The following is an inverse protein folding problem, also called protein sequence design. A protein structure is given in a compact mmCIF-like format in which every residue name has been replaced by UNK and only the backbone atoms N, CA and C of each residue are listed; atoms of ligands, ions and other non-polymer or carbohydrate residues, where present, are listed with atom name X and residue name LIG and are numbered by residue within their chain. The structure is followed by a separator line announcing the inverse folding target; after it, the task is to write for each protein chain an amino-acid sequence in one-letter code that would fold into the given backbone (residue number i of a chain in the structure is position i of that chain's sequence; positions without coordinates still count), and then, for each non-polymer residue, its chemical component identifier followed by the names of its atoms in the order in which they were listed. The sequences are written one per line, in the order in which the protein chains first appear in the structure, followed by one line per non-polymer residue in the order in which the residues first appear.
data_IF_375510880974
#
_entry.id   IF_375510880974
#
_cell.length_a   1.000
_cell.length_b   1.000
_cell.length_c   1.000
_cell.angle_alpha   90.00
_cell.angle_beta   90.00
_cell.angle_gamma   90.00
#
_symmetry.space_group_name_H-M   'P 1'
#
loop_
_entity.id
_entity.type
_entity.pdbx_description
1 polymer ?
2 non-polymer ?
3 water ?
#
# COMPACT_ATOMS: atom_id res chain seq x y z
N UNK A 24 14.52 -11.61 14.83
CA UNK A 24 13.99 -11.89 13.44
C UNK A 24 13.84 -10.59 12.63
N UNK A 25 14.33 -9.46 13.12
CA UNK A 25 14.22 -8.19 12.38
C UNK A 25 15.27 -8.16 11.27
N UNK A 26 14.96 -7.45 10.19
CA UNK A 26 15.82 -7.31 9.00
C UNK A 26 16.87 -6.25 9.30
N UNK A 27 18.14 -6.59 9.09
CA UNK A 27 19.31 -5.72 9.37
C UNK A 27 19.74 -4.93 8.12
N UNK A 28 19.81 -5.57 6.97
CA UNK A 28 20.59 -5.07 5.80
C UNK A 28 19.94 -5.52 4.50
N UNK A 29 20.08 -4.69 3.47
CA UNK A 29 19.59 -4.97 2.10
C UNK A 29 20.78 -4.92 1.14
N UNK A 30 21.05 -6.03 0.47
CA UNK A 30 21.99 -6.14 -0.67
C UNK A 30 21.19 -6.04 -1.96
N UNK A 31 21.75 -5.42 -2.99
CA UNK A 31 21.04 -5.25 -4.27
C UNK A 31 22.03 -5.18 -5.42
N UNK A 32 21.57 -5.52 -6.60
CA UNK A 32 22.34 -5.44 -7.86
C UNK A 32 21.34 -5.31 -9.01
N UNK A 33 21.76 -4.64 -10.07
CA UNK A 33 20.95 -4.41 -11.29
C UNK A 33 21.82 -4.68 -12.51
N UNK A 34 21.20 -5.21 -13.56
CA UNK A 34 21.84 -5.42 -14.86
C UNK A 34 20.77 -5.31 -15.95
N UNK A 35 21.10 -4.60 -17.02
CA UNK A 35 20.21 -4.40 -18.18
C UNK A 35 20.96 -4.74 -19.46
N UNK A 36 20.25 -5.19 -20.47
CA UNK A 36 20.81 -5.45 -21.81
C UNK A 36 19.79 -5.04 -22.86
N UNK A 37 20.27 -4.41 -23.93
CA UNK A 37 19.41 -3.93 -25.04
C UNK A 37 18.63 -5.12 -25.61
N UNK A 38 19.18 -6.33 -25.51
CA UNK A 38 18.59 -7.55 -26.07
C UNK A 38 19.16 -7.86 -27.44
N UNK A 39 18.46 -8.68 -28.21
CA UNK A 39 18.99 -9.22 -29.49
C UNK A 39 18.18 -8.68 -30.68
N UNK A 40 17.12 -7.91 -30.44
CA UNK A 40 16.29 -7.34 -31.54
C UNK A 40 16.41 -5.81 -31.51
N UNK A 41 16.01 -5.18 -30.41
CA UNK A 41 16.11 -3.72 -30.26
C UNK A 41 17.60 -3.31 -30.29
N UNK A 42 17.87 -2.09 -30.75
CA UNK A 42 19.25 -1.51 -30.73
C UNK A 42 19.30 -0.28 -29.82
N UNK A 43 18.17 0.11 -29.24
CA UNK A 43 18.11 1.19 -28.21
C UNK A 43 17.48 0.60 -26.96
N UNK A 44 18.15 0.79 -25.82
CA UNK A 44 17.63 0.34 -24.50
C UNK A 44 16.76 1.45 -23.92
N UNK A 45 15.44 1.24 -23.89
CA UNK A 45 14.48 2.19 -23.28
C UNK A 45 14.17 1.77 -21.84
N UNK A 46 14.69 0.60 -21.41
CA UNK A 46 14.64 0.18 -20.00
C UNK A 46 15.57 1.08 -19.18
N UNK A 47 15.18 1.41 -17.97
CA UNK A 47 16.03 2.12 -16.99
C UNK A 47 15.84 1.48 -15.62
N UNK A 48 16.80 1.69 -14.73
CA UNK A 48 16.73 1.17 -13.35
C UNK A 48 17.41 2.15 -12.41
N UNK A 49 17.00 2.11 -11.15
CA UNK A 49 17.65 2.81 -10.04
C UNK A 49 17.93 1.80 -8.92
N UNK A 50 19.20 1.65 -8.57
CA UNK A 50 19.65 0.75 -7.48
C UNK A 50 20.17 1.63 -6.35
N UNK A 51 19.28 2.10 -5.46
CA UNK A 51 19.63 3.04 -4.37
C UNK A 51 19.32 2.38 -3.03
N UNK A 52 20.06 1.33 -2.62
CA UNK A 52 19.85 0.73 -1.31
C UNK A 52 20.20 1.71 -0.18
N UNK A 53 21.00 2.73 -0.48
CA UNK A 53 21.35 3.81 0.49
C UNK A 53 20.11 4.64 0.83
N UNK A 54 19.05 4.57 0.01
CA UNK A 54 17.75 5.24 0.25
C UNK A 54 16.64 4.20 0.45
N UNK A 55 16.99 2.92 0.52
CA UNK A 55 16.03 1.80 0.56
C UNK A 55 15.10 1.82 -0.65
N UNK A 56 15.62 2.13 -1.84
CA UNK A 56 14.80 2.34 -3.05
C UNK A 56 15.39 1.53 -4.21
N UNK A 57 14.52 0.81 -4.90
CA UNK A 57 14.88 0.02 -6.10
C UNK A 57 13.79 0.19 -7.14
N UNK A 58 14.17 0.55 -8.36
CA UNK A 58 13.22 0.95 -9.42
C UNK A 58 13.63 0.25 -10.71
N UNK A 59 12.64 -0.26 -11.44
CA UNK A 59 12.78 -0.63 -12.87
C UNK A 59 11.67 0.05 -13.66
N UNK A 60 12.01 0.68 -14.79
CA UNK A 60 11.06 1.40 -15.66
C UNK A 60 11.26 0.97 -17.11
N UNK A 61 10.19 0.48 -17.74
CA UNK A 61 10.22 0.04 -19.15
C UNK A 61 9.66 1.17 -20.02
N UNK A 62 10.54 1.90 -20.70
CA UNK A 62 10.16 3.02 -21.57
C UNK A 62 9.58 2.51 -22.88
N UNK A 63 8.63 3.26 -23.45
CA UNK A 63 8.04 2.98 -24.77
C UNK A 63 8.04 4.25 -25.60
N UNK A 64 8.29 4.12 -26.90
CA UNK A 64 8.19 5.24 -27.86
C UNK A 64 9.43 5.43 -28.70
N UNK A 65 10.45 4.58 -28.50
CA UNK A 65 11.73 4.69 -29.22
C UNK A 65 12.65 5.71 -28.58
N UNK A 66 13.80 5.94 -29.20
CA UNK A 66 14.84 6.86 -28.70
C UNK A 66 14.29 8.29 -28.62
N UNK A 67 14.69 9.02 -27.56
CA UNK A 67 14.28 10.40 -27.24
C UNK A 67 12.82 10.45 -26.73
N UNK A 68 12.17 9.29 -26.57
CA UNK A 68 10.77 9.21 -26.07
C UNK A 68 10.70 8.27 -24.88
N UNK A 69 10.83 6.96 -25.12
CA UNK A 69 10.73 5.95 -24.05
C UNK A 69 11.83 6.10 -23.03
N UNK A 70 13.08 6.19 -23.50
CA UNK A 70 14.27 6.32 -22.62
C UNK A 70 14.23 7.67 -21.89
N UNK A 71 13.74 8.71 -22.57
CA UNK A 71 13.48 10.03 -21.95
C UNK A 71 12.60 9.86 -20.70
N UNK A 72 11.49 9.14 -20.83
CA UNK A 72 10.51 9.00 -19.71
C UNK A 72 11.12 8.10 -18.62
N UNK A 73 11.75 7.00 -19.00
CA UNK A 73 12.29 6.01 -18.02
C UNK A 73 13.42 6.66 -17.22
N UNK A 74 14.28 7.45 -17.88
CA UNK A 74 15.41 8.13 -17.21
C UNK A 74 14.88 9.24 -16.32
N UNK A 75 13.86 9.99 -16.77
CA UNK A 75 13.21 11.04 -15.96
C UNK A 75 12.63 10.42 -14.69
N UNK A 76 12.03 9.23 -14.82
CA UNK A 76 11.50 8.48 -13.65
C UNK A 76 12.63 8.25 -12.66
N UNK A 77 13.71 7.63 -13.11
CA UNK A 77 14.80 7.16 -12.19
C UNK A 77 15.45 8.39 -11.56
N UNK A 78 15.66 9.45 -12.32
CA UNK A 78 16.33 10.68 -11.81
C UNK A 78 15.43 11.41 -10.80
N UNK A 79 14.13 11.53 -11.09
CA UNK A 79 13.17 12.20 -10.18
C UNK A 79 13.07 11.41 -8.87
N UNK A 80 13.03 10.08 -8.95
CA UNK A 80 12.87 9.23 -7.75
C UNK A 80 14.17 9.24 -6.95
N UNK A 81 15.32 9.30 -7.63
CA UNK A 81 16.63 9.31 -6.95
C UNK A 81 16.75 10.57 -6.08
N UNK A 82 16.24 11.71 -6.55
CA UNK A 82 16.48 13.00 -5.86
C UNK A 82 15.58 13.12 -4.63
N UNK A 83 14.56 12.29 -4.49
CA UNK A 83 13.63 12.38 -3.34
C UNK A 83 14.38 12.03 -2.05
N UNK A 84 14.35 12.91 -1.02
CA UNK A 84 15.07 12.64 0.23
C UNK A 84 14.51 11.44 1.00
N UNK A 85 15.41 10.61 1.53
CA UNK A 85 15.09 9.31 2.12
C UNK A 85 14.52 9.52 3.51
N UNK A 86 13.21 9.81 3.60
CA UNK A 86 12.46 9.97 4.86
C UNK A 86 12.51 8.63 5.63
N UNK A 87 12.69 8.70 6.95
CA UNK A 87 12.89 7.51 7.81
C UNK A 87 11.61 6.68 7.86
N UNK A 88 10.45 7.36 7.87
CA UNK A 88 9.11 6.73 7.88
C UNK A 88 8.77 6.22 6.48
N UNK A 89 8.53 4.91 6.35
CA UNK A 89 8.21 4.30 5.05
C UNK A 89 6.92 4.88 4.48
N UNK A 90 5.80 5.01 5.23
CA UNK A 90 4.57 5.57 4.63
C UNK A 90 4.75 6.99 4.08
N UNK A 91 5.51 7.84 4.78
CA UNK A 91 5.78 9.22 4.31
C UNK A 91 6.63 9.16 3.04
N UNK A 92 7.64 8.29 3.03
CA UNK A 92 8.52 8.07 1.86
C UNK A 92 7.66 7.67 0.66
N UNK A 93 6.74 6.71 0.88
CA UNK A 93 5.85 6.18 -0.19
C UNK A 93 4.96 7.30 -0.71
N UNK A 94 4.42 8.14 0.17
CA UNK A 94 3.66 9.35 -0.22
C UNK A 94 4.48 10.25 -1.13
N UNK A 95 5.75 10.46 -0.79
CA UNK A 95 6.67 11.33 -1.56
C UNK A 95 6.95 10.70 -2.92
N UNK A 96 7.12 9.37 -2.97
CA UNK A 96 7.34 8.64 -4.25
C UNK A 96 6.14 8.82 -5.15
N UNK A 97 4.93 8.65 -4.61
CA UNK A 97 3.66 8.82 -5.35
C UNK A 97 3.61 10.23 -5.98
N UNK A 98 3.96 11.25 -5.19
CA UNK A 98 3.88 12.66 -5.63
C UNK A 98 4.90 12.89 -6.75
N UNK A 99 6.11 12.36 -6.58
CA UNK A 99 7.17 12.45 -7.60
C UNK A 99 6.72 11.84 -8.90
N UNK A 100 6.04 10.70 -8.84
CA UNK A 100 5.55 9.99 -10.05
C UNK A 100 4.42 10.80 -10.70
N UNK A 101 3.54 11.41 -9.91
CA UNK A 101 2.47 12.28 -10.45
C UNK A 101 3.11 13.44 -11.24
N UNK A 102 4.15 14.06 -10.68
CA UNK A 102 4.86 15.19 -11.33
C UNK A 102 5.51 14.73 -12.63
N UNK A 103 6.13 13.54 -12.61
CA UNK A 103 6.76 12.95 -13.83
C UNK A 103 5.67 12.74 -14.89
N UNK A 104 4.53 12.18 -14.47
CA UNK A 104 3.39 11.88 -15.38
C UNK A 104 2.94 13.17 -16.08
N UNK A 105 2.78 14.24 -15.31
CA UNK A 105 2.29 15.54 -15.84
C UNK A 105 3.30 16.14 -16.82
N UNK A 106 4.59 16.13 -16.47
CA UNK A 106 5.67 16.66 -17.33
C UNK A 106 5.69 15.89 -18.66
N UNK A 107 5.58 14.56 -18.60
CA UNK A 107 5.64 13.70 -19.81
C UNK A 107 4.42 13.99 -20.68
N UNK A 108 3.24 14.13 -20.05
CA UNK A 108 1.99 14.48 -20.79
C UNK A 108 2.18 15.79 -21.54
N UNK A 109 2.67 16.82 -20.86
CA UNK A 109 2.95 18.16 -21.44
C UNK A 109 3.89 18.00 -22.64
N UNK A 110 5.01 17.29 -22.47
CA UNK A 110 6.06 17.17 -23.51
C UNK A 110 5.50 16.41 -24.73
N UNK A 111 4.78 15.32 -24.49
CA UNK A 111 4.22 14.46 -25.57
C UNK A 111 3.19 15.27 -26.37
N UNK A 112 2.32 16.01 -25.66
CA UNK A 112 1.36 16.92 -26.29
C UNK A 112 2.05 17.93 -27.18
N UNK A 113 3.11 18.56 -26.66
CA UNK A 113 3.90 19.58 -27.41
C UNK A 113 4.46 18.96 -28.69
N UNK A 114 5.12 17.81 -28.59
CA UNK A 114 5.80 17.20 -29.76
C UNK A 114 4.76 16.63 -30.74
N UNK A 115 3.56 16.28 -30.27
CA UNK A 115 2.50 15.71 -31.10
C UNK A 115 2.73 14.23 -31.38
N UNK A 116 3.56 13.55 -30.57
CA UNK A 116 3.89 12.12 -30.78
C UNK A 116 2.73 11.29 -30.22
N UNK A 117 2.55 10.09 -30.76
CA UNK A 117 1.51 9.12 -30.32
C UNK A 117 2.00 8.34 -29.10
N UNK A 118 3.28 7.98 -29.04
CA UNK A 118 3.83 7.11 -27.97
C UNK A 118 4.94 7.86 -27.23
N UNK A 119 4.74 8.08 -25.93
CA UNK A 119 5.80 8.62 -25.03
C UNK A 119 5.40 8.27 -23.60
N UNK A 120 6.01 7.22 -23.05
CA UNK A 120 5.71 6.80 -21.68
C UNK A 120 6.69 5.78 -21.18
N UNK A 121 6.40 5.26 -19.99
CA UNK A 121 7.22 4.21 -19.37
C UNK A 121 6.42 3.54 -18.27
N UNK A 122 6.53 2.23 -18.17
CA UNK A 122 6.04 1.47 -17.01
C UNK A 122 6.91 1.83 -15.80
N UNK A 123 6.44 1.46 -14.63
CA UNK A 123 7.24 1.59 -13.40
C UNK A 123 6.94 0.43 -12.47
N UNK A 124 7.97 -0.10 -11.84
CA UNK A 124 7.86 -0.96 -10.64
C UNK A 124 8.95 -0.53 -9.67
N UNK A 125 8.58 -0.22 -8.44
CA UNK A 125 9.56 0.15 -7.40
C UNK A 125 9.28 -0.68 -6.15
N UNK A 126 10.33 -0.90 -5.36
CA UNK A 126 10.24 -1.42 -3.99
C UNK A 126 10.99 -0.45 -3.08
N UNK A 127 10.35 -0.01 -2.00
CA UNK A 127 10.96 0.82 -0.96
C UNK A 127 10.88 0.06 0.35
N UNK A 128 11.99 0.00 1.09
CA UNK A 128 12.11 -0.81 2.32
C UNK A 128 12.62 0.07 3.46
N UNK A 129 12.05 -0.14 4.64
CA UNK A 129 12.53 0.41 5.93
C UNK A 129 12.43 -0.70 6.99
N UNK A 130 13.57 -1.23 7.42
CA UNK A 130 13.61 -2.34 8.39
C UNK A 130 12.79 -3.53 7.90
N UNK A 131 11.77 -3.90 8.68
CA UNK A 131 10.93 -5.11 8.45
C UNK A 131 9.75 -4.83 7.55
N UNK A 132 9.59 -3.61 7.05
CA UNK A 132 8.42 -3.27 6.19
C UNK A 132 8.93 -2.79 4.85
N UNK A 133 8.17 -3.13 3.80
CA UNK A 133 8.46 -2.67 2.43
C UNK A 133 7.14 -2.36 1.74
N UNK A 134 7.21 -1.53 0.70
CA UNK A 134 6.07 -1.16 -0.15
C UNK A 134 6.49 -1.33 -1.61
N UNK A 135 5.60 -1.87 -2.43
CA UNK A 135 5.75 -1.93 -3.90
C UNK A 135 4.73 -0.97 -4.51
N UNK A 136 5.21 -0.06 -5.37
CA UNK A 136 4.35 0.76 -6.23
C UNK A 136 4.63 0.36 -7.68
N UNK A 137 3.59 0.19 -8.49
CA UNK A 137 3.79 -0.18 -9.91
C UNK A 137 2.64 0.32 -10.77
N UNK A 138 2.97 0.51 -12.05
CA UNK A 138 2.04 0.83 -13.14
C UNK A 138 2.66 0.31 -14.43
N UNK A 139 2.05 -0.72 -15.03
CA UNK A 139 2.53 -1.37 -16.25
C UNK A 139 2.74 -2.86 -16.07
N UNK A 140 3.56 -3.46 -16.94
CA UNK A 140 3.77 -4.92 -17.00
C UNK A 140 5.22 -5.25 -16.58
N UNK A 141 5.88 -4.32 -15.91
CA UNK A 141 7.13 -4.59 -15.16
C UNK A 141 6.74 -5.16 -13.79
N UNK A 142 7.46 -6.17 -13.32
CA UNK A 142 7.00 -7.03 -12.22
C UNK A 142 7.94 -6.92 -11.02
N UNK A 143 7.36 -7.11 -9.84
CA UNK A 143 8.10 -7.47 -8.61
C UNK A 143 7.68 -8.87 -8.18
N UNK A 144 8.66 -9.73 -7.94
CA UNK A 144 8.49 -11.07 -7.33
C UNK A 144 9.19 -11.10 -5.97
N UNK A 145 8.69 -11.95 -5.08
CA UNK A 145 9.38 -12.26 -3.81
C UNK A 145 9.74 -13.74 -3.80
N UNK A 146 11.00 -14.05 -3.49
CA UNK A 146 11.45 -15.43 -3.19
C UNK A 146 11.57 -15.56 -1.68
N UNK A 147 10.79 -16.48 -1.10
CA UNK A 147 10.83 -16.79 0.34
C UNK A 147 10.76 -18.30 0.52
N UNK A 148 11.70 -18.85 1.30
CA UNK A 148 11.80 -20.30 1.53
C UNK A 148 11.90 -21.09 0.24
N UNK A 149 12.60 -20.58 -0.77
CA UNK A 149 12.75 -21.24 -2.07
C UNK A 149 11.47 -21.24 -2.89
N UNK A 150 10.45 -20.46 -2.49
CA UNK A 150 9.16 -20.36 -3.22
C UNK A 150 9.03 -18.96 -3.81
N UNK A 151 8.78 -18.87 -5.11
CA UNK A 151 8.60 -17.57 -5.81
C UNK A 151 7.12 -17.18 -5.82
N UNK A 152 6.86 -15.89 -5.65
CA UNK A 152 5.48 -15.37 -5.57
C UNK A 152 5.43 -14.01 -6.24
N UNK A 153 4.51 -13.85 -7.18
CA UNK A 153 4.26 -12.59 -7.91
C UNK A 153 3.59 -11.61 -6.95
N UNK A 154 4.21 -10.45 -6.72
CA UNK A 154 3.65 -9.41 -5.83
C UNK A 154 2.84 -8.43 -6.67
N UNK A 155 3.42 -7.93 -7.76
CA UNK A 155 2.71 -7.03 -8.68
C UNK A 155 1.86 -7.88 -9.64
N UNK A 156 0.84 -7.25 -10.23
CA UNK A 156 -0.03 -7.87 -11.25
C UNK A 156 -0.11 -6.91 -12.44
N UNK A 157 0.20 -7.42 -13.63
CA UNK A 157 0.39 -6.58 -14.84
C UNK A 157 -0.85 -5.71 -15.05
N UNK A 158 -0.63 -4.41 -15.29
CA UNK A 158 -1.66 -3.51 -15.87
C UNK A 158 -1.61 -3.68 -17.38
N UNK A 159 -2.27 -4.72 -17.87
CA UNK A 159 -2.23 -5.15 -19.29
C UNK A 159 -3.61 -5.63 -19.70
N UNK A 160 -3.90 -5.45 -20.98
CA UNK A 160 -5.16 -5.91 -21.61
C UNK A 160 -5.32 -7.42 -21.37
N UNK A 161 -4.24 -8.17 -21.58
CA UNK A 161 -4.19 -9.65 -21.38
C UNK A 161 -4.61 -9.95 -19.94
N UNK A 162 -4.00 -9.27 -18.95
CA UNK A 162 -4.23 -9.57 -17.52
C UNK A 162 -5.72 -9.36 -17.20
N UNK A 163 -6.35 -8.33 -17.78
CA UNK A 163 -7.79 -8.05 -17.56
C UNK A 163 -8.63 -9.19 -18.14
N UNK A 164 -8.25 -9.71 -19.31
CA UNK A 164 -8.94 -10.86 -19.92
C UNK A 164 -8.74 -12.10 -19.03
N UNK A 165 -7.54 -12.30 -18.47
CA UNK A 165 -7.25 -13.48 -17.65
C UNK A 165 -7.97 -13.36 -16.31
N UNK A 166 -8.08 -12.13 -15.78
CA UNK A 166 -8.80 -11.86 -14.51
C UNK A 166 -10.30 -12.05 -14.68
N UNK A 167 -10.78 -12.30 -15.92
CA UNK A 167 -12.23 -12.50 -16.24
C UNK A 167 -12.43 -13.87 -16.88
N UNK A 177 1.25 -16.12 -23.73
CA UNK A 177 1.80 -15.46 -24.95
C UNK A 177 0.64 -15.05 -25.88
N UNK A 178 -0.11 -14.04 -25.46
CA UNK A 178 -1.33 -13.51 -26.12
C UNK A 178 -0.96 -12.37 -27.07
N UNK A 179 -1.58 -12.27 -28.26
CA UNK A 179 -1.27 -11.19 -29.20
C UNK A 179 -1.57 -9.78 -28.69
N UNK A 180 -2.41 -9.63 -27.66
CA UNK A 180 -2.78 -8.30 -27.08
C UNK A 180 -1.81 -7.90 -25.97
N UNK A 181 -0.68 -8.60 -25.80
CA UNK A 181 0.28 -8.38 -24.69
C UNK A 181 0.97 -7.01 -24.80
N UNK A 182 0.95 -6.36 -25.96
CA UNK A 182 1.68 -5.08 -26.16
C UNK A 182 0.84 -3.90 -25.66
N UNK A 183 -0.41 -4.14 -25.27
CA UNK A 183 -1.29 -3.07 -24.73
C UNK A 183 -1.08 -3.01 -23.21
N UNK A 184 -0.49 -1.93 -22.74
CA UNK A 184 -0.35 -1.62 -21.29
C UNK A 184 -1.49 -0.68 -20.92
N UNK A 185 -2.24 -1.01 -19.87
CA UNK A 185 -3.47 -0.28 -19.47
C UNK A 185 -3.12 0.86 -18.51
N UNK A 186 -1.99 0.80 -17.83
CA UNK A 186 -1.51 1.94 -17.01
C UNK A 186 0.00 2.01 -17.12
N UNK A 187 0.51 3.23 -17.23
CA UNK A 187 1.94 3.54 -17.25
C UNK A 187 2.08 5.06 -17.15
N UNK A 188 3.30 5.50 -16.85
CA UNK A 188 3.63 6.94 -16.75
C UNK A 188 3.43 7.55 -18.14
N UNK A 189 2.60 8.58 -18.23
CA UNK A 189 2.38 9.38 -19.45
C UNK A 189 1.21 8.89 -20.28
N UNK A 190 0.59 7.76 -19.92
CA UNK A 190 -0.54 7.18 -20.70
C UNK A 190 -1.79 8.03 -20.48
N UNK A 191 -2.13 8.27 -19.22
CA UNK A 191 -3.40 8.96 -18.82
C UNK A 191 -3.08 10.32 -18.18
N UNK A 192 -4.11 11.14 -18.06
CA UNK A 192 -4.05 12.41 -17.30
C UNK A 192 -3.77 12.12 -15.83
N UNK A 193 -4.59 11.29 -15.19
CA UNK A 193 -4.38 10.84 -13.79
C UNK A 193 -3.62 9.51 -13.80
N UNK A 194 -2.41 9.51 -13.27
CA UNK A 194 -1.62 8.27 -13.11
C UNK A 194 -2.17 7.55 -11.87
N UNK A 195 -2.67 6.34 -12.03
CA UNK A 195 -3.19 5.52 -10.92
C UNK A 195 -2.17 4.42 -10.65
N UNK A 196 -1.45 4.52 -9.52
CA UNK A 196 -0.45 3.51 -9.12
C UNK A 196 -1.13 2.42 -8.30
N UNK A 197 -0.76 1.16 -8.54
CA UNK A 197 -1.12 0.04 -7.67
C UNK A 197 -0.05 -0.06 -6.57
N UNK A 198 -0.47 -0.46 -5.38
CA UNK A 198 0.42 -0.56 -4.20
C UNK A 198 0.19 -1.91 -3.52
N UNK A 199 1.26 -2.52 -3.05
CA UNK A 199 1.21 -3.72 -2.18
C UNK A 199 2.21 -3.56 -1.05
N UNK A 200 1.75 -3.73 0.19
CA UNK A 200 2.61 -3.71 1.38
C UNK A 200 3.18 -5.11 1.60
N UNK A 201 4.42 -5.16 2.10
CA UNK A 201 5.15 -6.43 2.34
C UNK A 201 5.74 -6.38 3.74
N UNK A 202 5.60 -7.48 4.47
CA UNK A 202 6.40 -7.77 5.68
C UNK A 202 7.66 -8.53 5.24
N UNK A 203 8.82 -7.97 5.53
CA UNK A 203 10.12 -8.53 5.09
C UNK A 203 10.69 -9.39 6.21
N UNK A 204 11.12 -10.61 5.88
CA UNK A 204 11.87 -11.49 6.80
C UNK A 204 13.31 -11.59 6.34
N UNK A 205 14.27 -11.76 7.28
CA UNK A 205 15.63 -12.08 6.91
C UNK A 205 15.64 -13.31 6.00
N UNK A 206 16.36 -13.22 4.88
CA UNK A 206 16.47 -14.31 3.91
C UNK A 206 15.54 -14.13 2.73
N UNK A 207 14.62 -13.15 2.80
CA UNK A 207 13.72 -12.81 1.68
C UNK A 207 14.56 -12.28 0.51
N UNK A 208 14.15 -12.60 -0.71
CA UNK A 208 14.71 -12.07 -1.97
C UNK A 208 13.59 -11.41 -2.77
N UNK A 209 13.95 -10.46 -3.61
CA UNK A 209 13.02 -9.71 -4.47
C UNK A 209 13.63 -9.56 -5.84
N UNK A 210 12.79 -9.67 -6.87
CA UNK A 210 13.19 -9.41 -8.26
C UNK A 210 12.25 -8.36 -8.85
N UNK A 211 12.83 -7.24 -9.27
CA UNK A 211 12.17 -6.24 -10.13
C UNK A 211 12.67 -6.48 -11.56
N UNK A 212 11.76 -6.54 -12.53
CA UNK A 212 12.17 -6.83 -13.92
C UNK A 212 11.21 -6.19 -14.91
N UNK A 213 11.71 -5.94 -16.11
CA UNK A 213 10.90 -5.56 -17.27
C UNK A 213 10.38 -6.85 -17.90
N UNK A 214 9.37 -6.72 -18.77
CA UNK A 214 8.70 -7.89 -19.40
C UNK A 214 9.71 -8.66 -20.25
N UNK A 215 10.81 -8.03 -20.66
CA UNK A 215 11.87 -8.68 -21.46
C UNK A 215 12.44 -9.92 -20.79
N UNK A 216 12.41 -9.97 -19.46
CA UNK A 216 12.92 -11.16 -18.71
C UNK A 216 11.84 -12.25 -18.67
N UNK A 217 10.65 -11.93 -18.14
CA UNK A 217 9.60 -12.99 -17.97
C UNK A 217 9.11 -13.43 -19.33
N UNK A 218 9.38 -12.66 -20.38
CA UNK A 218 9.02 -13.05 -21.76
C UNK A 218 9.94 -14.19 -22.24
N UNK A 219 11.12 -14.33 -21.65
CA UNK A 219 12.15 -15.31 -22.10
C UNK A 219 12.43 -16.38 -21.05
N UNK A 220 11.86 -16.27 -19.84
CA UNK A 220 11.99 -17.30 -18.79
C UNK A 220 10.70 -17.33 -17.97
N UNK A 221 10.15 -18.53 -17.75
CA UNK A 221 8.91 -18.69 -16.97
C UNK A 221 9.27 -18.62 -15.49
N UNK A 222 8.24 -18.57 -14.65
CA UNK A 222 8.38 -18.29 -13.19
C UNK A 222 9.19 -19.37 -12.48
N UNK A 223 9.13 -20.63 -12.94
CA UNK A 223 9.89 -21.74 -12.29
C UNK A 223 11.38 -21.57 -12.55
N UNK A 224 11.75 -21.10 -13.75
CA UNK A 224 13.16 -20.82 -14.08
C UNK A 224 13.62 -19.57 -13.32
N UNK A 225 12.76 -18.55 -13.17
CA UNK A 225 13.10 -17.37 -12.36
C UNK A 225 13.39 -17.82 -10.92
N UNK A 226 12.55 -18.69 -10.36
CA UNK A 226 12.75 -19.23 -9.01
C UNK A 226 14.09 -19.97 -8.92
N UNK A 227 14.45 -20.74 -9.94
CA UNK A 227 15.73 -21.50 -9.98
C UNK A 227 16.91 -20.54 -9.92
N UNK A 228 16.91 -19.52 -10.78
CA UNK A 228 18.05 -18.58 -10.90
C UNK A 228 18.14 -17.73 -9.61
N UNK A 229 16.99 -17.30 -9.07
CA UNK A 229 16.95 -16.43 -7.87
C UNK A 229 17.46 -17.18 -6.64
N UNK A 230 17.40 -18.52 -6.63
CA UNK A 230 17.80 -19.36 -5.46
C UNK A 230 19.33 -19.45 -5.39
N UNK A 231 19.99 -18.30 -5.36
CA UNK A 231 21.46 -18.18 -5.16
C UNK A 231 21.74 -16.98 -4.27
N UNK A 232 22.91 -16.99 -3.63
CA UNK A 232 23.27 -16.10 -2.51
C UNK A 232 23.62 -14.69 -3.02
N UNK A 233 24.10 -14.59 -4.27
CA UNK A 233 24.74 -13.35 -4.76
C UNK A 233 23.86 -12.64 -5.77
N UNK A 234 23.25 -11.49 -5.41
CA UNK A 234 22.37 -10.77 -6.34
C UNK A 234 23.06 -10.36 -7.64
N UNK A 235 24.34 -10.02 -7.60
CA UNK A 235 25.12 -9.59 -8.79
C UNK A 235 25.18 -10.73 -9.82
N UNK A 236 25.58 -11.93 -9.38
CA UNK A 236 25.62 -13.13 -10.24
C UNK A 236 24.21 -13.48 -10.68
N UNK A 237 23.21 -13.28 -9.82
CA UNK A 237 21.80 -13.68 -10.10
C UNK A 237 21.26 -12.83 -11.25
N UNK A 238 21.38 -11.51 -11.16
CA UNK A 238 20.85 -10.61 -12.22
C UNK A 238 21.58 -10.92 -13.53
N UNK A 239 22.89 -11.13 -13.48
CA UNK A 239 23.69 -11.43 -14.71
C UNK A 239 23.27 -12.77 -15.29
N UNK A 240 22.94 -13.76 -14.45
CA UNK A 240 22.49 -15.10 -14.91
C UNK A 240 21.09 -14.99 -15.51
N UNK A 241 20.22 -14.15 -14.93
CA UNK A 241 18.86 -13.93 -15.48
C UNK A 241 18.96 -13.34 -16.88
N UNK A 242 19.75 -12.27 -17.03
CA UNK A 242 19.91 -11.58 -18.33
C UNK A 242 20.55 -12.57 -19.33
N UNK A 243 21.55 -13.34 -18.90
CA UNK A 243 22.25 -14.32 -19.76
C UNK A 243 21.23 -15.35 -20.29
N UNK A 244 20.38 -15.88 -19.42
CA UNK A 244 19.33 -16.86 -19.84
C UNK A 244 18.42 -16.21 -20.88
N UNK A 245 17.97 -14.98 -20.61
CA UNK A 245 17.15 -14.21 -21.57
C UNK A 245 17.84 -14.06 -22.90
N UNK A 246 19.10 -13.62 -22.89
CA UNK A 246 19.92 -13.40 -24.10
C UNK A 246 20.05 -14.73 -24.86
N UNK A 247 20.22 -15.82 -24.12
CA UNK A 247 20.37 -17.19 -24.65
C UNK A 247 19.13 -17.60 -25.46
N UNK A 248 17.96 -17.10 -25.08
CA UNK A 248 16.67 -17.47 -25.70
C UNK A 248 16.19 -16.36 -26.66
N UNK A 249 17.10 -15.51 -27.13
CA UNK A 249 16.84 -14.63 -28.27
C UNK A 249 16.44 -13.20 -27.91
N UNK A 250 16.28 -12.88 -26.62
CA UNK A 250 16.19 -11.49 -26.10
C UNK A 250 15.45 -10.55 -27.04
N UNK A 251 14.15 -10.81 -27.32
CA UNK A 251 13.38 -10.02 -28.28
C UNK A 251 13.13 -8.57 -27.79
N UNK A 252 13.23 -8.34 -26.48
CA UNK A 252 12.98 -7.03 -25.83
C UNK A 252 14.21 -6.61 -25.02
N UNK A 253 14.32 -5.33 -24.69
CA UNK A 253 15.23 -4.83 -23.64
C UNK A 253 14.96 -5.68 -22.40
N UNK A 254 15.99 -6.18 -21.75
CA UNK A 254 15.84 -7.10 -20.59
C UNK A 254 16.61 -6.48 -19.43
N UNK A 255 15.89 -6.19 -18.34
CA UNK A 255 16.48 -5.62 -17.11
C UNK A 255 16.06 -6.48 -15.92
N UNK A 256 17.02 -6.74 -15.03
CA UNK A 256 16.79 -7.47 -13.78
C UNK A 256 17.47 -6.73 -12.64
N UNK A 257 16.75 -6.59 -11.53
CA UNK A 257 17.26 -5.98 -10.29
C UNK A 257 16.86 -6.89 -9.13
N UNK A 258 17.86 -7.39 -8.39
CA UNK A 258 17.63 -8.34 -7.28
C UNK A 258 18.00 -7.66 -5.97
N UNK A 259 17.13 -7.80 -4.98
CA UNK A 259 17.34 -7.30 -3.61
C UNK A 259 17.25 -8.48 -2.65
N UNK A 260 18.19 -8.55 -1.72
CA UNK A 260 18.21 -9.61 -0.69
C UNK A 260 18.25 -8.97 0.70
N UNK A 261 17.37 -9.44 1.60
CA UNK A 261 17.27 -8.97 2.99
C UNK A 261 18.07 -9.90 3.91
N UNK A 262 18.74 -9.32 4.93
CA UNK A 262 19.51 -10.08 5.95
C UNK A 262 19.02 -9.71 7.35
N UNK B 24 0.03 -23.58 13.71
CA UNK B 24 0.87 -22.49 13.10
C UNK B 24 -0.01 -21.64 12.16
N UNK B 25 -0.88 -22.26 11.39
CA UNK B 25 -1.80 -21.55 10.47
C UNK B 25 -2.96 -20.95 11.27
N UNK B 26 -3.50 -19.83 10.79
CA UNK B 26 -4.63 -19.13 11.45
C UNK B 26 -5.92 -19.81 11.02
N UNK B 27 -6.74 -20.22 11.99
CA UNK B 27 -8.01 -20.96 11.76
C UNK B 27 -9.21 -20.01 11.71
N UNK B 28 -9.30 -19.04 12.62
CA UNK B 28 -10.56 -18.32 12.95
C UNK B 28 -10.26 -16.93 13.47
N UNK B 29 -11.16 -15.99 13.19
CA UNK B 29 -11.09 -14.59 13.67
C UNK B 29 -12.34 -14.29 14.49
N UNK B 30 -12.16 -13.96 15.77
CA UNK B 30 -13.21 -13.41 16.65
C UNK B 30 -13.06 -11.89 16.66
N UNK B 31 -14.18 -11.18 16.72
CA UNK B 31 -14.14 -9.70 16.72
C UNK B 31 -15.34 -9.14 17.46
N UNK B 32 -15.18 -7.93 17.96
CA UNK B 32 -16.27 -7.13 18.55
C UNK B 32 -15.91 -5.65 18.38
N UNK B 33 -16.94 -4.81 18.31
CA UNK B 33 -16.80 -3.35 18.22
C UNK B 33 -17.75 -2.70 19.21
N UNK B 34 -17.33 -1.57 19.74
CA UNK B 34 -18.19 -0.72 20.59
C UNK B 34 -17.83 0.74 20.38
N UNK B 35 -18.85 1.58 20.23
CA UNK B 35 -18.71 3.05 20.06
C UNK B 35 -19.54 3.74 21.13
N UNK B 36 -19.08 4.91 21.56
CA UNK B 36 -19.83 5.74 22.50
C UNK B 36 -19.64 7.21 22.12
N UNK B 37 -20.71 7.98 22.24
CA UNK B 37 -20.66 9.45 21.93
C UNK B 37 -19.59 10.11 22.81
N UNK B 38 -19.30 9.52 23.97
CA UNK B 38 -18.37 10.05 24.96
C UNK B 38 -19.12 10.81 26.04
N UNK B 39 -18.41 11.66 26.79
CA UNK B 39 -18.98 12.37 27.95
C UNK B 39 -19.23 13.85 27.63
N UNK B 40 -18.83 14.33 26.46
CA UNK B 40 -18.92 15.79 26.13
C UNK B 40 -19.79 15.99 24.88
N UNK B 41 -19.44 15.34 23.77
CA UNK B 41 -20.20 15.48 22.49
C UNK B 41 -21.60 14.90 22.66
N UNK B 42 -22.56 15.40 21.89
CA UNK B 42 -23.95 14.86 21.87
C UNK B 42 -24.26 14.20 20.53
N UNK B 43 -23.33 14.27 19.58
CA UNK B 43 -23.46 13.58 18.25
C UNK B 43 -22.26 12.65 18.07
N UNK B 44 -22.52 11.39 17.75
CA UNK B 44 -21.46 10.40 17.45
C UNK B 44 -21.19 10.43 15.95
N UNK B 45 -20.05 11.00 15.55
CA UNK B 45 -19.62 11.02 14.13
C UNK B 45 -18.68 9.85 13.86
N UNK B 46 -18.29 9.10 14.90
CA UNK B 46 -17.56 7.82 14.74
C UNK B 46 -18.49 6.79 14.12
N UNK B 47 -17.95 5.94 13.26
CA UNK B 47 -18.63 4.75 12.74
C UNK B 47 -17.67 3.57 12.74
N UNK B 48 -18.20 2.36 12.70
CA UNK B 48 -17.38 1.13 12.64
C UNK B 48 -18.11 0.08 11.81
N UNK B 49 -17.35 -0.84 11.25
CA UNK B 49 -17.88 -2.05 10.58
C UNK B 49 -17.14 -3.27 11.14
N UNK B 50 -17.90 -4.19 11.73
CA UNK B 50 -17.37 -5.45 12.29
C UNK B 50 -17.89 -6.60 11.41
N UNK B 51 -17.19 -6.91 10.33
CA UNK B 51 -17.62 -7.90 9.33
C UNK B 51 -16.58 -9.02 9.23
N UNK B 52 -16.42 -9.85 10.29
CA UNK B 52 -15.50 -10.99 10.21
C UNK B 52 -15.95 -12.02 9.17
N UNK B 53 -17.23 -12.00 8.78
CA UNK B 53 -17.79 -12.86 7.71
C UNK B 53 -17.17 -12.48 6.35
N UNK B 54 -16.58 -11.28 6.23
CA UNK B 54 -15.85 -10.82 5.03
C UNK B 54 -14.36 -10.59 5.35
N UNK B 55 -13.92 -10.96 6.55
CA UNK B 55 -12.56 -10.69 7.04
C UNK B 55 -12.24 -9.20 7.04
N UNK B 56 -13.21 -8.36 7.44
CA UNK B 56 -13.09 -6.89 7.34
C UNK B 56 -13.47 -6.24 8.67
N UNK B 57 -12.62 -5.33 9.13
CA UNK B 57 -12.87 -4.53 10.34
C UNK B 57 -12.46 -3.09 10.08
N UNK B 58 -13.37 -2.16 10.36
CA UNK B 58 -13.21 -0.74 9.95
C UNK B 58 -13.59 0.13 11.15
N UNK B 59 -12.82 1.19 11.38
CA UNK B 59 -13.21 2.32 12.25
C UNK B 59 -12.98 3.61 11.47
N UNK B 60 -13.96 4.52 11.50
CA UNK B 60 -13.91 5.81 10.77
C UNK B 60 -14.33 6.92 11.71
N UNK B 61 -13.47 7.92 11.88
CA UNK B 61 -13.74 9.10 12.74
C UNK B 61 -14.21 10.24 11.84
N UNK B 62 -15.51 10.51 11.83
CA UNK B 62 -16.10 11.59 11.04
C UNK B 62 -15.84 12.93 11.67
N UNK B 63 -15.71 13.97 10.84
CA UNK B 63 -15.54 15.37 11.31
C UNK B 63 -16.49 16.26 10.52
N UNK B 64 -17.05 17.28 11.20
CA UNK B 64 -17.89 18.31 10.54
C UNK B 64 -19.26 18.46 11.18
N UNK B 65 -19.54 17.72 12.25
CA UNK B 65 -20.84 17.77 12.95
C UNK B 65 -21.88 16.89 12.26
N UNK B 66 -23.11 16.89 12.80
CA UNK B 66 -24.21 16.05 12.29
C UNK B 66 -24.54 16.41 10.83
N UNK B 67 -24.85 15.38 10.02
CA UNK B 67 -25.16 15.46 8.58
C UNK B 67 -23.90 15.73 7.76
N UNK B 68 -22.72 15.77 8.39
CA UNK B 68 -21.44 16.00 7.68
C UNK B 68 -20.46 14.86 8.03
N UNK B 69 -19.94 14.86 9.26
CA UNK B 69 -18.96 13.84 9.68
C UNK B 69 -19.57 12.45 9.68
N UNK B 70 -20.74 12.30 10.31
CA UNK B 70 -21.41 10.98 10.41
C UNK B 70 -21.87 10.53 9.02
N UNK B 71 -22.28 11.47 8.17
CA UNK B 71 -22.61 11.18 6.76
C UNK B 71 -21.43 10.47 6.09
N UNK B 72 -20.23 11.03 6.22
CA UNK B 72 -19.02 10.48 5.55
C UNK B 72 -18.65 9.14 6.19
N UNK B 73 -18.63 9.05 7.52
CA UNK B 73 -18.18 7.83 8.23
C UNK B 73 -19.15 6.68 7.94
N UNK B 74 -20.46 6.95 7.92
CA UNK B 74 -21.49 5.91 7.66
C UNK B 74 -21.40 5.49 6.20
N UNK B 75 -21.19 6.44 5.27
CA UNK B 75 -21.03 6.13 3.83
C UNK B 75 -19.79 5.23 3.65
N UNK B 76 -18.73 5.50 4.39
CA UNK B 76 -17.51 4.63 4.38
C UNK B 76 -17.92 3.20 4.75
N UNK B 77 -18.56 3.02 5.90
CA UNK B 77 -18.81 1.66 6.45
C UNK B 77 -19.80 0.94 5.53
N UNK B 78 -20.80 1.63 5.00
CA UNK B 78 -21.83 1.02 4.11
C UNK B 78 -21.23 0.64 2.76
N UNK B 79 -20.38 1.50 2.19
CA UNK B 79 -19.73 1.22 0.90
C UNK B 79 -18.76 0.04 1.06
N UNK B 80 -18.02 -0.02 2.17
CA UNK B 80 -17.05 -1.11 2.41
C UNK B 80 -17.80 -2.42 2.67
N UNK B 81 -18.94 -2.36 3.35
CA UNK B 81 -19.73 -3.58 3.64
C UNK B 81 -20.22 -4.22 2.33
N UNK B 82 -20.58 -3.41 1.32
CA UNK B 82 -21.20 -3.91 0.06
C UNK B 82 -20.15 -4.61 -0.81
N UNK B 83 -18.85 -4.37 -0.59
CA UNK B 83 -17.80 -4.99 -1.44
C UNK B 83 -17.79 -6.49 -1.20
N UNK B 84 -17.90 -7.33 -2.25
CA UNK B 84 -17.87 -8.79 -2.07
C UNK B 84 -16.50 -9.28 -1.58
N UNK B 85 -16.52 -10.22 -0.65
CA UNK B 85 -15.32 -10.75 0.03
C UNK B 85 -14.59 -11.69 -0.91
N UNK B 86 -13.74 -11.13 -1.78
CA UNK B 86 -12.88 -11.90 -2.70
C UNK B 86 -11.90 -12.74 -1.88
N UNK B 87 -11.63 -13.96 -2.31
CA UNK B 87 -10.78 -14.95 -1.58
C UNK B 87 -9.34 -14.44 -1.52
N UNK B 88 -8.85 -13.80 -2.60
CA UNK B 88 -7.48 -13.22 -2.68
C UNK B 88 -7.44 -11.90 -1.90
N UNK B 89 -6.59 -11.83 -0.88
CA UNK B 89 -6.46 -10.64 -0.02
C UNK B 89 -6.03 -9.43 -0.86
N UNK B 90 -4.98 -9.49 -1.72
CA UNK B 90 -4.59 -8.30 -2.47
C UNK B 90 -5.70 -7.76 -3.38
N UNK B 91 -6.48 -8.64 -4.02
CA UNK B 91 -7.59 -8.22 -4.90
C UNK B 91 -8.68 -7.56 -4.05
N UNK B 92 -9.01 -8.17 -2.90
CA UNK B 92 -10.00 -7.62 -1.95
C UNK B 92 -9.56 -6.22 -1.55
N UNK B 93 -8.29 -6.07 -1.17
CA UNK B 93 -7.75 -4.78 -0.67
C UNK B 93 -7.80 -3.74 -1.80
N UNK B 94 -7.48 -4.13 -3.04
CA UNK B 94 -7.65 -3.27 -4.22
C UNK B 94 -9.08 -2.80 -4.39
N UNK B 95 -10.06 -3.68 -4.18
CA UNK B 95 -11.50 -3.36 -4.27
C UNK B 95 -11.88 -2.39 -3.14
N UNK B 96 -11.32 -2.56 -1.94
CA UNK B 96 -11.57 -1.66 -0.80
C UNK B 96 -11.05 -0.26 -1.15
N UNK B 97 -9.84 -0.18 -1.70
CA UNK B 97 -9.23 1.09 -2.16
C UNK B 97 -10.17 1.79 -3.16
N UNK B 98 -10.73 1.05 -4.12
CA UNK B 98 -11.60 1.63 -5.18
C UNK B 98 -12.89 2.14 -4.52
N UNK B 99 -13.46 1.36 -3.61
CA UNK B 99 -14.66 1.77 -2.86
C UNK B 99 -14.42 3.05 -2.09
N UNK B 100 -13.25 3.19 -1.49
CA UNK B 100 -12.87 4.40 -0.71
C UNK B 100 -12.66 5.58 -1.67
N UNK B 101 -12.06 5.37 -2.84
CA UNK B 101 -11.91 6.41 -3.87
C UNK B 101 -13.29 6.93 -4.26
N UNK B 102 -14.28 6.04 -4.46
CA UNK B 102 -15.64 6.44 -4.87
C UNK B 102 -16.30 7.21 -3.73
N UNK B 103 -16.10 6.79 -2.49
CA UNK B 103 -16.62 7.53 -1.30
C UNK B 103 -15.99 8.92 -1.27
N UNK B 104 -14.68 9.00 -1.48
CA UNK B 104 -13.92 10.28 -1.46
C UNK B 104 -14.51 11.22 -2.49
N UNK B 105 -14.76 10.73 -3.70
CA UNK B 105 -15.28 11.53 -4.84
C UNK B 105 -16.68 12.03 -4.52
N UNK B 106 -17.56 11.14 -4.03
CA UNK B 106 -18.96 11.49 -3.66
C UNK B 106 -18.95 12.58 -2.60
N UNK B 107 -18.12 12.43 -1.57
CA UNK B 107 -18.05 13.36 -0.41
C UNK B 107 -17.52 14.70 -0.91
N UNK B 108 -16.50 14.69 -1.76
CA UNK B 108 -15.90 15.92 -2.35
C UNK B 108 -17.00 16.68 -3.11
N UNK B 109 -17.72 15.98 -3.97
CA UNK B 109 -18.82 16.57 -4.78
C UNK B 109 -19.87 17.18 -3.84
N UNK B 110 -20.30 16.44 -2.83
CA UNK B 110 -21.40 16.87 -1.92
C UNK B 110 -20.94 18.07 -1.09
N UNK B 111 -19.71 18.05 -0.57
CA UNK B 111 -19.16 19.14 0.26
C UNK B 111 -19.06 20.42 -0.59
N UNK B 112 -18.54 20.29 -1.82
CA UNK B 112 -18.51 21.39 -2.79
C UNK B 112 -19.89 21.97 -3.02
N UNK B 113 -20.88 21.12 -3.25
CA UNK B 113 -22.28 21.51 -3.50
C UNK B 113 -22.82 22.31 -2.32
N UNK B 114 -22.68 21.80 -1.11
CA UNK B 114 -23.27 22.44 0.10
C UNK B 114 -22.48 23.72 0.45
N UNK B 115 -21.21 23.80 0.05
CA UNK B 115 -20.33 24.93 0.39
C UNK B 115 -19.85 24.86 1.83
N UNK B 116 -19.86 23.67 2.44
CA UNK B 116 -19.42 23.49 3.85
C UNK B 116 -17.90 23.47 3.87
N UNK B 117 -17.30 23.88 4.98
CA UNK B 117 -15.83 23.94 5.16
C UNK B 117 -15.30 22.57 5.56
N UNK B 118 -16.02 21.85 6.43
CA UNK B 118 -15.56 20.55 6.99
C UNK B 118 -16.58 19.47 6.63
N UNK B 119 -16.14 18.46 5.89
CA UNK B 119 -16.95 17.25 5.65
C UNK B 119 -16.00 16.12 5.26
N UNK B 120 -15.68 15.26 6.23
CA UNK B 120 -14.77 14.15 5.97
C UNK B 120 -14.80 13.13 7.08
N UNK B 121 -13.92 12.15 6.98
CA UNK B 121 -13.76 11.11 8.02
C UNK B 121 -12.39 10.47 7.86
N UNK B 122 -11.74 10.20 8.98
CA UNK B 122 -10.56 9.33 9.00
C UNK B 122 -11.00 7.91 8.66
N UNK B 123 -10.02 7.06 8.37
CA UNK B 123 -10.30 5.62 8.16
C UNK B 123 -9.11 4.83 8.68
N UNK B 124 -9.41 3.72 9.35
CA UNK B 124 -8.44 2.63 9.59
C UNK B 124 -9.21 1.32 9.40
N UNK B 125 -8.68 0.43 8.55
CA UNK B 125 -9.28 -0.90 8.35
C UNK B 125 -8.19 -1.95 8.47
N UNK B 126 -8.62 -3.15 8.83
CA UNK B 126 -7.82 -4.39 8.75
C UNK B 126 -8.62 -5.41 7.95
N UNK B 127 -8.00 -5.97 6.92
CA UNK B 127 -8.58 -7.07 6.12
C UNK B 127 -7.67 -8.28 6.28
N UNK B 128 -8.26 -9.45 6.57
CA UNK B 128 -7.49 -10.68 6.85
C UNK B 128 -7.99 -11.81 5.95
N UNK B 129 -7.05 -12.63 5.47
CA UNK B 129 -7.31 -13.90 4.76
C UNK B 129 -6.29 -14.94 5.24
N UNK B 130 -6.76 -15.95 5.98
CA UNK B 130 -5.89 -16.98 6.58
C UNK B 130 -4.78 -16.35 7.41
N UNK B 131 -3.53 -16.56 7.01
CA UNK B 131 -2.32 -16.15 7.77
C UNK B 131 -1.85 -14.73 7.40
N UNK B 132 -2.53 -14.04 6.47
CA UNK B 132 -2.07 -12.72 6.01
C UNK B 132 -3.15 -11.68 6.25
N UNK B 133 -2.72 -10.46 6.55
CA UNK B 133 -3.62 -9.32 6.76
C UNK B 133 -2.99 -8.08 6.15
N UNK B 134 -3.84 -7.09 5.86
CA UNK B 134 -3.47 -5.76 5.35
C UNK B 134 -4.17 -4.70 6.20
N UNK B 135 -3.46 -3.62 6.50
CA UNK B 135 -4.04 -2.41 7.12
C UNK B 135 -4.04 -1.28 6.08
N UNK B 136 -5.20 -0.67 5.85
CA UNK B 136 -5.31 0.60 5.10
C UNK B 136 -5.77 1.70 6.05
N UNK B 137 -5.15 2.87 5.98
CA UNK B 137 -5.53 3.98 6.88
C UNK B 137 -5.23 5.34 6.25
N UNK B 138 -5.98 6.33 6.71
CA UNK B 138 -5.82 7.76 6.40
C UNK B 138 -6.45 8.55 7.56
N UNK B 139 -5.63 9.23 8.35
CA UNK B 139 -6.08 10.00 9.52
C UNK B 139 -5.35 9.58 10.78
N UNK B 140 -5.96 9.88 11.93
CA UNK B 140 -5.36 9.63 13.27
C UNK B 140 -6.14 8.54 14.00
N UNK B 141 -6.91 7.74 13.28
CA UNK B 141 -7.49 6.48 13.81
C UNK B 141 -6.43 5.39 13.65
N UNK B 142 -6.29 4.54 14.65
CA UNK B 142 -5.09 3.68 14.78
C UNK B 142 -5.45 2.21 14.69
N UNK B 143 -4.48 1.43 14.21
CA UNK B 143 -4.45 -0.03 14.37
C UNK B 143 -3.22 -0.41 15.20
N UNK B 144 -3.44 -1.19 16.25
CA UNK B 144 -2.40 -1.80 17.11
C UNK B 144 -2.48 -3.32 16.98
N UNK B 145 -1.36 -3.99 17.21
CA UNK B 145 -1.29 -5.46 17.32
C UNK B 145 -0.76 -5.83 18.69
N UNK B 146 -1.46 -6.72 19.40
CA UNK B 146 -0.96 -7.34 20.64
C UNK B 146 -0.45 -8.75 20.30
N UNK B 147 0.83 -8.99 20.51
CA UNK B 147 1.46 -10.31 20.27
C UNK B 147 2.41 -10.61 21.43
N UNK B 148 2.27 -11.79 22.02
CA UNK B 148 3.12 -12.23 23.15
C UNK B 148 3.09 -11.24 24.31
N UNK B 149 1.93 -10.66 24.58
CA UNK B 149 1.76 -9.66 25.64
C UNK B 149 2.39 -8.32 25.34
N UNK B 150 2.86 -8.09 24.11
CA UNK B 150 3.54 -6.82 23.72
C UNK B 150 2.66 -6.08 22.72
N UNK B 151 2.38 -4.81 22.98
CA UNK B 151 1.55 -3.96 22.09
C UNK B 151 2.46 -3.22 21.12
N UNK B 152 2.02 -3.11 19.87
CA UNK B 152 2.83 -2.49 18.80
C UNK B 152 1.88 -1.72 17.89
N UNK B 153 2.19 -0.45 17.66
CA UNK B 153 1.43 0.42 16.73
C UNK B 153 1.76 0.00 15.30
N UNK B 154 0.74 -0.32 14.51
CA UNK B 154 0.90 -0.73 13.10
C UNK B 154 0.77 0.50 12.19
N UNK B 155 -0.29 1.28 12.37
CA UNK B 155 -0.49 2.53 11.59
C UNK B 155 0.32 3.65 12.24
N UNK B 156 0.58 4.72 11.47
CA UNK B 156 1.21 5.96 11.97
C UNK B 156 0.33 7.15 11.57
N UNK B 157 -0.06 7.96 12.55
CA UNK B 157 -1.06 9.03 12.37
C UNK B 157 -0.67 9.95 11.21
N UNK B 158 -1.64 10.24 10.33
CA UNK B 158 -1.57 11.35 9.36
C UNK B 158 -2.06 12.64 10.05
N UNK B 159 -1.19 13.26 10.84
CA UNK B 159 -1.54 14.44 11.67
C UNK B 159 -0.37 15.42 11.70
N UNK B 160 -0.68 16.70 11.90
CA UNK B 160 0.30 17.78 12.09
C UNK B 160 1.25 17.42 13.23
N UNK B 161 0.69 16.96 14.36
CA UNK B 161 1.47 16.56 15.56
C UNK B 161 2.45 15.45 15.16
N UNK B 162 1.96 14.41 14.48
CA UNK B 162 2.80 13.23 14.11
C UNK B 162 3.96 13.69 13.22
N UNK B 163 3.71 14.63 12.31
CA UNK B 163 4.77 15.18 11.43
C UNK B 163 5.81 15.90 12.28
N UNK B 164 5.39 16.65 13.31
CA UNK B 164 6.32 17.32 14.23
C UNK B 164 7.14 16.27 14.99
N UNK B 165 6.55 15.15 15.37
CA UNK B 165 7.27 14.07 16.09
C UNK B 165 8.37 13.44 15.21
N UNK B 178 -1.47 18.16 22.73
CA UNK B 178 -0.94 19.30 21.92
C UNK B 178 -2.09 20.09 21.32
N UNK B 179 -2.01 21.44 21.34
CA UNK B 179 -3.11 22.27 20.85
C UNK B 179 -3.41 22.11 19.35
N UNK B 180 -2.45 21.61 18.55
CA UNK B 180 -2.60 21.47 17.09
C UNK B 180 -3.17 20.09 16.72
N UNK B 181 -3.63 19.32 17.71
CA UNK B 181 -4.03 17.90 17.53
C UNK B 181 -5.27 17.77 16.65
N UNK B 182 -6.02 18.84 16.37
CA UNK B 182 -7.29 18.74 15.64
C UNK B 182 -7.03 18.72 14.13
N UNK B 183 -5.79 18.95 13.71
CA UNK B 183 -5.44 19.00 12.26
C UNK B 183 -5.04 17.59 11.82
N UNK B 184 -5.88 16.99 10.99
CA UNK B 184 -5.56 15.71 10.28
C UNK B 184 -5.08 16.10 8.88
N UNK B 185 -3.94 15.55 8.47
CA UNK B 185 -3.26 15.96 7.21
C UNK B 185 -3.77 15.12 6.04
N UNK B 186 -4.33 13.94 6.27
CA UNK B 186 -5.11 13.29 5.19
C UNK B 186 -6.22 12.46 5.80
N UNK B 187 -7.35 12.43 5.10
CA UNK B 187 -8.57 11.69 5.47
C UNK B 187 -9.49 11.67 4.26
N UNK B 188 -10.54 10.87 4.35
CA UNK B 188 -11.55 10.77 3.26
C UNK B 188 -12.25 12.12 3.14
N UNK B 189 -12.25 12.70 1.93
CA UNK B 189 -12.94 13.95 1.60
C UNK B 189 -12.07 15.17 1.74
N UNK B 190 -10.85 15.03 2.26
CA UNK B 190 -9.92 16.18 2.46
C UNK B 190 -9.34 16.59 1.10
N UNK B 191 -8.82 15.62 0.34
CA UNK B 191 -8.06 15.85 -0.91
C UNK B 191 -8.86 15.40 -2.12
N UNK B 192 -8.45 15.88 -3.29
CA UNK B 192 -8.96 15.41 -4.60
C UNK B 192 -8.69 13.92 -4.77
N UNK B 193 -7.41 13.54 -4.74
CA UNK B 193 -6.96 12.13 -4.84
C UNK B 193 -6.74 11.60 -3.41
N UNK B 194 -7.53 10.63 -2.98
CA UNK B 194 -7.35 9.99 -1.66
C UNK B 194 -6.15 9.04 -1.75
N UNK B 195 -5.15 9.28 -0.91
CA UNK B 195 -3.96 8.39 -0.79
C UNK B 195 -4.07 7.64 0.53
N UNK B 196 -4.29 6.33 0.46
CA UNK B 196 -4.32 5.47 1.67
C UNK B 196 -2.93 4.91 1.91
N UNK B 197 -2.51 4.87 3.18
CA UNK B 197 -1.28 4.18 3.62
C UNK B 197 -1.63 2.72 3.86
N UNK B 198 -0.68 1.82 3.59
CA UNK B 198 -0.89 0.35 3.68
C UNK B 198 0.27 -0.27 4.44
N UNK B 199 -0.05 -1.24 5.29
CA UNK B 199 0.95 -2.06 6.03
C UNK B 199 0.53 -3.53 5.98
N UNK B 200 1.46 -4.41 5.67
CA UNK B 200 1.22 -5.86 5.60
C UNK B 200 1.49 -6.46 6.98
N UNK B 201 0.70 -7.47 7.36
CA UNK B 201 0.87 -8.19 8.63
C UNK B 201 0.85 -9.69 8.35
N UNK B 202 1.80 -10.41 8.95
CA UNK B 202 1.76 -11.87 9.07
C UNK B 202 1.07 -12.18 10.40
N UNK B 203 -0.06 -12.86 10.36
CA UNK B 203 -0.88 -13.12 11.57
C UNK B 203 -0.50 -14.49 12.13
N UNK B 204 -0.25 -14.55 13.44
CA UNK B 204 -0.04 -15.83 14.16
C UNK B 204 -1.25 -16.10 15.04
N UNK B 205 -1.62 -17.39 15.24
CA UNK B 205 -2.62 -17.75 16.23
C UNK B 205 -2.25 -17.13 17.58
N UNK B 206 -3.20 -16.48 18.24
CA UNK B 206 -2.99 -15.80 19.52
C UNK B 206 -2.78 -14.30 19.36
N UNK B 207 -2.58 -13.82 18.13
CA UNK B 207 -2.45 -12.37 17.85
C UNK B 207 -3.78 -11.68 18.15
N UNK B 208 -3.71 -10.46 18.64
CA UNK B 208 -4.85 -9.53 18.85
C UNK B 208 -4.60 -8.25 18.05
N UNK B 209 -5.68 -7.56 17.70
CA UNK B 209 -5.64 -6.29 16.94
C UNK B 209 -6.65 -5.34 17.55
N UNK B 210 -6.30 -4.06 17.59
CA UNK B 210 -7.20 -2.99 18.07
C UNK B 210 -7.25 -1.89 16.99
N UNK B 211 -8.44 -1.66 16.46
CA UNK B 211 -8.74 -0.45 15.65
C UNK B 211 -9.48 0.51 16.57
N UNK B 212 -9.07 1.79 16.57
CA UNK B 212 -9.72 2.77 17.48
C UNK B 212 -9.67 4.17 16.88
N UNK B 213 -10.62 4.99 17.32
CA UNK B 213 -10.61 6.45 17.06
C UNK B 213 -9.75 7.09 18.14
N UNK B 214 -9.33 8.33 17.91
CA UNK B 214 -8.44 9.09 18.83
C UNK B 214 -9.13 9.26 20.19
N UNK B 215 -10.46 9.15 20.26
CA UNK B 215 -11.21 9.26 21.53
C UNK B 215 -10.72 8.27 22.59
N UNK B 216 -10.18 7.13 22.16
CA UNK B 216 -9.60 6.12 23.08
C UNK B 216 -8.18 6.53 23.47
N UNK B 217 -7.31 6.82 22.50
CA UNK B 217 -5.89 7.21 22.75
C UNK B 217 -5.85 8.51 23.57
N UNK B 218 -6.91 9.31 23.52
CA UNK B 218 -6.99 10.58 24.27
C UNK B 218 -7.14 10.28 25.76
N UNK B 219 -7.70 9.12 26.10
CA UNK B 219 -8.08 8.79 27.50
C UNK B 219 -7.26 7.64 28.07
N UNK B 220 -6.43 6.95 27.28
CA UNK B 220 -5.62 5.83 27.79
C UNK B 220 -4.31 5.74 27.01
N UNK B 221 -3.20 5.60 27.73
CA UNK B 221 -1.87 5.48 27.09
C UNK B 221 -1.72 4.05 26.59
N UNK B 222 -0.69 3.81 25.79
CA UNK B 222 -0.47 2.52 25.09
C UNK B 222 -0.26 1.36 26.07
N UNK B 223 0.33 1.61 27.25
CA UNK B 223 0.56 0.54 28.25
C UNK B 223 -0.77 0.10 28.86
N UNK B 224 -1.69 1.03 29.06
CA UNK B 224 -3.06 0.70 29.55
C UNK B 224 -3.83 -0.03 28.45
N UNK B 225 -3.66 0.36 27.19
CA UNK B 225 -4.30 -0.38 26.06
C UNK B 225 -3.78 -1.82 26.07
N UNK B 226 -2.47 -2.01 26.25
CA UNK B 226 -1.86 -3.36 26.32
C UNK B 226 -2.47 -4.16 27.48
N UNK B 227 -2.67 -3.53 28.63
CA UNK B 227 -3.26 -4.18 29.83
C UNK B 227 -4.68 -4.66 29.52
N UNK B 228 -5.52 -3.79 28.96
CA UNK B 228 -6.95 -4.10 28.70
C UNK B 228 -7.05 -5.15 27.59
N UNK B 229 -6.22 -5.06 26.55
CA UNK B 229 -6.26 -5.99 25.40
C UNK B 229 -5.83 -7.40 25.83
N UNK B 230 -5.07 -7.52 26.91
CA UNK B 230 -4.53 -8.81 27.40
C UNK B 230 -5.62 -9.59 28.13
N UNK B 231 -6.76 -9.79 27.47
CA UNK B 231 -7.89 -10.63 27.97
C UNK B 231 -8.48 -11.41 26.80
N UNK B 232 -9.18 -12.49 27.13
CA UNK B 232 -9.54 -13.57 26.18
C UNK B 232 -10.71 -13.16 25.29
N UNK B 233 -11.58 -12.29 25.78
CA UNK B 233 -12.89 -12.03 25.13
C UNK B 233 -12.89 -10.64 24.50
N UNK B 234 -12.87 -10.54 23.14
CA UNK B 234 -12.87 -9.23 22.49
C UNK B 234 -14.08 -8.35 22.84
N UNK B 235 -15.23 -8.96 23.06
CA UNK B 235 -16.49 -8.25 23.43
C UNK B 235 -16.32 -7.52 24.76
N UNK B 236 -15.84 -8.23 25.79
CA UNK B 236 -15.56 -7.65 27.11
C UNK B 236 -14.43 -6.62 26.98
N UNK B 237 -13.45 -6.87 26.11
CA UNK B 237 -12.25 -6.00 25.98
C UNK B 237 -12.67 -4.64 25.42
N UNK B 238 -13.43 -4.61 24.32
CA UNK B 238 -13.86 -3.34 23.70
C UNK B 238 -14.73 -2.58 24.71
N UNK B 239 -15.62 -3.27 25.41
CA UNK B 239 -16.51 -2.61 26.40
C UNK B 239 -15.68 -2.07 27.58
N UNK B 240 -14.62 -2.77 27.98
CA UNK B 240 -13.71 -2.30 29.06
C UNK B 240 -12.91 -1.08 28.60
N UNK B 241 -12.46 -1.08 27.35
CA UNK B 241 -11.73 0.09 26.78
C UNK B 241 -12.62 1.33 26.81
N UNK B 242 -13.84 1.21 26.30
CA UNK B 242 -14.79 2.35 26.20
C UNK B 242 -15.12 2.81 27.63
N UNK B 243 -15.35 1.85 28.54
CA UNK B 243 -15.71 2.17 29.94
C UNK B 243 -14.57 2.95 30.60
N UNK B 244 -13.33 2.55 30.40
CA UNK B 244 -12.14 3.26 30.93
C UNK B 244 -12.14 4.69 30.39
N UNK B 245 -12.40 4.87 29.09
CA UNK B 245 -12.53 6.20 28.47
C UNK B 245 -13.58 7.05 29.16
N UNK B 246 -14.77 6.50 29.38
CA UNK B 246 -15.91 7.22 30.03
C UNK B 246 -15.52 7.68 31.43
N UNK B 247 -14.80 6.88 32.21
CA UNK B 247 -14.42 7.25 33.62
C UNK B 247 -13.48 8.45 33.61
N UNK B 248 -12.71 8.62 32.53
CA UNK B 248 -11.70 9.69 32.41
C UNK B 248 -12.25 10.87 31.59
N UNK B 249 -13.56 10.93 31.42
CA UNK B 249 -14.28 12.11 30.92
C UNK B 249 -14.55 12.11 29.41
N UNK B 250 -14.05 11.13 28.65
CA UNK B 250 -14.41 10.85 27.24
C UNK B 250 -14.76 12.13 26.48
N UNK B 251 -13.77 13.03 26.28
CA UNK B 251 -14.02 14.34 25.67
C UNK B 251 -14.47 14.27 24.21
N UNK B 252 -14.15 13.15 23.53
CA UNK B 252 -14.44 12.90 22.10
C UNK B 252 -15.24 11.61 21.98
N UNK B 253 -15.90 11.43 20.83
CA UNK B 253 -16.46 10.12 20.40
C UNK B 253 -15.36 9.08 20.57
N UNK B 254 -15.67 7.96 21.20
CA UNK B 254 -14.67 6.91 21.54
C UNK B 254 -15.19 5.60 20.95
N UNK B 255 -14.43 5.02 20.04
CA UNK B 255 -14.77 3.74 19.38
C UNK B 255 -13.58 2.79 19.48
N UNK B 256 -13.85 1.53 19.81
CA UNK B 256 -12.83 0.47 19.89
C UNK B 256 -13.36 -0.79 19.21
N UNK B 257 -12.51 -1.42 18.39
CA UNK B 257 -12.82 -2.69 17.70
C UNK B 257 -11.64 -3.63 17.90
N UNK B 258 -11.90 -4.78 18.51
CA UNK B 258 -10.84 -5.78 18.83
C UNK B 258 -11.08 -7.03 17.98
N UNK B 259 -10.00 -7.52 17.39
CA UNK B 259 -9.99 -8.77 16.59
C UNK B 259 -8.96 -9.70 17.23
N UNK B 260 -9.33 -10.97 17.38
CA UNK B 260 -8.43 -12.01 17.95
C UNK B 260 -8.35 -13.18 16.97
N UNK B 261 -7.12 -13.60 16.66
CA UNK B 261 -6.85 -14.73 15.74
C UNK B 261 -6.65 -16.01 16.54
N UNK B 262 -7.15 -17.14 16.02
CA UNK B 262 -7.00 -18.49 16.63
C UNK B 262 -6.38 -19.45 15.61
#
# INVERSE_FOLDING_TARGET
MGSSHHHHHHSSGLVPRGSHMVPNSVSYYRSASYSHVGMVRKVNEDASLDAPEAGLWVVADGMGGHAAGDFVSSLIVDTLRRIPAASSLPAYVGALRTGLAQVNERVRQEAGLRGVSVMGSTLVLLAARGNQASCLWAGDSRLYRLRGGVLEAISRDHSYVQELLDNALISEEEARHHPRANVVTRAVGVHEQLELSEAALHVLPGDSFLLCSDGLNKTADDSELRDVLSHSDPYAVVRSLVHLGLTRGAPDNITALVVRAF
MGSSHHHHHHSSGLVPRGSHMVPNSVSYYRSASYSHVGMVRKVNEDASLDAPEAGLWVVADGMGGHAAGDFVSSLIVDTLRRIPAASSLPAYVGALRTGLAQVNERVRQEAGLRGVSVMGSTLVLLAARGNQASCLWAGDSRLYRLRGGVLEAISRDHSYVQELLDNALISEEEARHHPRANVVTRAVGVHEQLELSEAALHVLPGDSFLLCSDGLNKTADDSELRDVLSHSDPYAVVRSLVHLGLTRGAPDNITALVVRAF
#
